data_IF_210151985367
#
_entry.id   IF_210151985367
#
_cell.length_a   1.000
_cell.length_b   1.000
_cell.length_c   1.000
_cell.angle_alpha   90.00
_cell.angle_beta   90.00
_cell.angle_gamma   90.00
#
_symmetry.space_group_name_H-M   'P 1'
#
loop_
_entity.id
_entity.type
_entity.pdbx_description
1 polymer ?
#
# COMPACT_ATOMS: atom_id res chain seq x y z
N UNK A 1 -2.77 -27.80 5.40
CA UNK A 1 -1.07 -26.98 5.40
C UNK A 1 -1.67 -25.07 5.44
N UNK A 2 -1.45 -24.65 6.36
CA UNK A 2 -1.27 -22.80 5.68
C UNK A 2 -0.71 -22.46 4.46
N UNK A 3 -2.02 -21.71 3.97
CA UNK A 3 -2.24 -21.45 2.82
C UNK A 3 -0.80 -19.95 3.22
N UNK A 4 0.35 -20.41 1.83
CA UNK A 4 1.55 -19.27 2.13
C UNK A 4 0.53 -18.58 1.48
N UNK A 5 0.51 -17.17 1.84
CA UNK A 5 0.42 -15.91 1.02
C UNK A 5 1.36 -15.58 0.84
N UNK A 6 1.50 -14.94 -0.91
CA UNK A 6 2.35 -14.41 -1.72
C UNK A 6 1.79 -12.76 -2.05
N UNK A 7 2.56 -11.80 -1.72
CA UNK A 7 2.66 -10.41 -2.18
C UNK A 7 2.92 -10.25 -3.73
N UNK A 8 2.24 -9.77 -4.95
CA UNK A 8 2.52 -9.73 -6.19
C UNK A 8 2.24 -8.67 -6.93
N UNK A 9 3.23 -7.93 -7.69
CA UNK A 9 3.05 -6.69 -8.20
C UNK A 9 2.45 -6.86 -10.01
N UNK A 10 1.25 -6.95 -10.01
CA UNK A 10 0.51 -6.91 -11.31
C UNK A 10 1.68 -5.85 -12.26
N UNK A 11 1.74 -7.00 -13.23
CA UNK A 11 2.51 -6.72 -14.42
C UNK A 11 1.41 -6.23 -15.80
N UNK A 12 0.51 -7.55 -16.09
CA UNK A 12 -0.82 -7.31 -17.29
C UNK A 12 -1.43 -8.23 -16.49
N UNK A 13 -3.21 -7.47 -17.25
CA UNK A 13 -3.99 -8.17 -17.19
C UNK A 13 -4.44 -8.99 -18.36
N UNK A 14 -4.74 -9.83 -18.35
CA UNK A 14 -4.86 -10.95 -19.66
C UNK A 14 -5.62 -11.42 -19.96
N UNK A 15 -6.58 -11.06 -20.97
CA UNK A 15 -7.78 -11.76 -21.61
C UNK A 15 -7.53 -12.54 -23.12
N UNK A 16 -7.75 -13.56 -23.00
CA UNK A 16 -7.82 -14.81 -23.52
C UNK A 16 -8.41 -14.95 -24.93
N UNK A 17 -7.91 -14.25 -26.23
CA UNK A 17 -8.93 -14.23 -27.37
C UNK A 17 -9.70 -15.56 -27.97
N UNK A 18 -8.83 -16.42 -27.05
CA UNK A 18 -9.85 -17.50 -28.04
C UNK A 18 -11.05 -18.44 -27.07
N UNK A 19 -11.46 -17.77 -26.20
CA UNK A 19 -12.20 -18.01 -24.76
C UNK A 19 -13.56 -16.71 -25.67
N UNK A 20 -13.40 -15.88 -26.24
CA UNK A 20 -14.30 -15.01 -26.24
C UNK A 20 -15.66 -14.88 -26.68
N UNK A 21 -16.56 -15.10 -25.78
CA UNK A 21 -18.04 -14.70 -26.16
C UNK A 21 -18.06 -13.29 -26.78
N UNK A 22 -18.87 -12.66 -27.37
CA UNK A 22 -19.30 -11.04 -27.62
C UNK A 22 -19.47 -10.61 -26.17
N UNK A 23 -18.92 -9.32 -25.58
CA UNK A 23 -19.27 -8.85 -24.46
C UNK A 23 -18.54 -9.13 -23.14
N UNK A 24 -18.21 -10.52 -22.73
CA UNK A 24 -17.16 -10.89 -22.24
C UNK A 24 -15.95 -9.70 -21.39
N UNK A 25 -16.12 -9.27 -20.61
CA UNK A 25 -14.79 -7.67 -19.97
C UNK A 25 -14.01 -8.11 -18.63
N UNK A 26 -13.91 -9.76 -18.23
CA UNK A 26 -13.89 -10.06 -17.20
C UNK A 26 -11.73 -10.00 -17.98
N UNK A 27 -11.29 -10.57 -17.31
CA UNK A 27 -9.60 -11.16 -16.97
C UNK A 27 -9.72 -12.55 -16.74
N UNK A 28 -9.16 -13.02 -17.31
CA UNK A 28 -8.90 -14.69 -17.40
C UNK A 28 -7.46 -15.09 -16.62
N UNK A 29 -6.80 -14.38 -16.54
CA UNK A 29 -5.55 -14.22 -15.46
C UNK A 29 -4.83 -12.47 -15.30
N UNK A 30 -3.72 -12.90 -14.24
CA UNK A 30 -2.87 -12.01 -14.35
C UNK A 30 -1.73 -12.21 -14.45
N UNK A 31 -0.64 -11.72 -15.05
CA UNK A 31 0.98 -11.98 -15.10
C UNK A 31 1.33 -11.00 -13.25
N UNK A 32 2.10 -11.38 -12.72
CA UNK A 32 2.44 -10.77 -11.59
C UNK A 32 3.76 -10.84 -11.30
N UNK A 33 4.67 -10.24 -10.85
CA UNK A 33 6.13 -10.70 -10.24
C UNK A 33 5.70 -10.56 -9.00
N UNK A 34 6.19 -11.90 -8.27
CA UNK A 34 6.51 -11.97 -6.99
C UNK A 34 7.00 -11.37 -6.01
N UNK A 35 6.61 -10.30 -4.96
CA UNK A 35 7.54 -9.75 -4.35
C UNK A 35 7.98 -10.11 -2.97
N UNK A 36 9.14 -10.02 -2.53
CA UNK A 36 9.35 -10.12 -1.02
C UNK A 36 9.52 -8.85 -0.34
N UNK A 37 8.58 -8.85 1.07
CA UNK A 37 8.57 -8.39 2.40
C UNK A 37 9.71 -8.01 2.90
N UNK A 38 10.45 -6.90 2.69
CA UNK A 38 11.96 -6.62 3.35
C UNK A 38 11.51 -6.96 4.82
N UNK A 39 12.74 -7.10 5.93
CA UNK A 39 12.77 -6.55 7.09
C UNK A 39 12.54 -4.94 7.69
N UNK A 40 12.75 -4.48 6.06
CA UNK A 40 12.64 -2.76 6.27
C UNK A 40 11.49 -2.36 6.46
N UNK A 41 10.93 -1.27 7.29
CA UNK A 41 9.75 -0.40 7.57
C UNK A 41 10.17 0.76 7.45
N UNK A 42 8.64 1.39 6.81
CA UNK A 42 8.94 2.52 6.87
C UNK A 42 8.81 3.39 7.95
N UNK A 43 9.02 4.87 8.47
CA UNK A 43 8.68 5.38 9.37
C UNK A 43 7.34 5.41 9.70
N UNK A 44 5.82 5.15 8.73
CA UNK A 44 5.05 5.01 9.12
C UNK A 44 4.59 3.22 9.82
N UNK A 45 5.40 2.26 10.06
CA UNK A 45 5.54 0.99 10.12
C UNK A 45 5.16 0.37 9.17
N UNK A 46 5.07 0.69 8.14
CA UNK A 46 4.36 -0.46 6.62
C UNK A 46 5.70 -1.37 6.20
N UNK A 47 5.80 -2.37 6.00
CA UNK A 47 6.69 -3.04 4.88
C UNK A 47 7.14 -2.38 4.20
N UNK A 48 8.37 -2.66 3.57
CA UNK A 48 8.68 -2.49 2.44
C UNK A 48 9.04 -3.38 1.37
N UNK A 49 8.52 -3.50 -0.11
CA UNK A 49 8.49 -4.51 -1.04
C UNK A 49 9.46 -4.05 -1.43
N UNK A 50 10.00 -5.68 -1.99
CA UNK A 50 11.75 -5.64 -3.05
C UNK A 50 11.04 -6.77 -3.93
N UNK A 51 11.95 -6.72 -4.65
CA UNK A 51 11.89 -7.73 -5.91
C UNK A 51 12.47 -8.63 -5.27
N UNK A 52 12.58 -10.02 -5.63
CA UNK A 52 13.71 -10.89 -5.44
C UNK A 52 14.89 -10.78 -6.53
N UNK A 53 16.21 -11.21 -5.92
CA UNK A 53 17.69 -11.02 -6.34
C UNK A 53 16.94 -11.61 -8.35
N UNK A 54 16.64 -12.75 -8.52
CA UNK A 54 15.60 -13.38 -9.45
C UNK A 54 14.41 -13.14 -9.87
N UNK A 55 14.23 -12.21 -10.73
CA UNK A 55 12.84 -12.03 -10.89
C UNK A 55 11.94 -12.92 -10.95
N UNK A 56 10.64 -13.70 -10.52
CA UNK A 56 9.69 -14.42 -10.31
C UNK A 56 8.82 -13.78 -10.90
N UNK A 57 8.28 -15.07 -11.71
CA UNK A 57 6.26 -14.15 -12.90
C UNK A 57 5.95 -15.42 -12.13
N UNK A 58 4.66 -15.20 -11.92
CA UNK A 58 3.43 -16.02 -12.30
C UNK A 58 2.44 -15.67 -12.84
N UNK A 59 2.01 -16.40 -13.74
CA UNK A 59 0.07 -15.96 -14.11
C UNK A 59 -0.86 -16.60 -12.96
N UNK A 60 -1.50 -16.02 -12.86
CA UNK A 60 -2.50 -16.36 -11.24
C UNK A 60 -3.52 -16.53 -12.05
N UNK A 61 -4.41 -17.16 -12.11
CA UNK A 61 -6.73 -17.41 -12.48
C UNK A 61 -6.55 -16.18 -11.48
N UNK A 62 -7.64 -15.33 -12.09
CA UNK A 62 -8.15 -14.31 -11.14
C UNK A 62 -8.94 -15.19 -10.14
N UNK A 63 -9.70 -16.57 -9.80
CA UNK A 63 -9.79 -17.01 -8.79
C UNK A 63 -8.69 -17.21 -7.31
N UNK A 64 -7.44 -16.69 -7.98
CA UNK A 64 -6.54 -17.29 -7.02
C UNK A 64 -5.59 -15.80 -6.21
N UNK A 65 -6.53 -14.81 -6.77
CA UNK A 65 -6.56 -13.05 -6.46
C UNK A 65 -6.98 -13.12 -5.33
N UNK A 66 -6.43 -12.94 -4.00
CA UNK A 66 -7.37 -12.44 -2.65
C UNK A 66 -7.74 -11.37 -2.80
N UNK A 67 -7.06 -10.63 -2.87
CA UNK A 67 -7.54 -8.92 -2.90
C UNK A 67 -6.22 -7.93 -4.45
N UNK A 68 -6.56 -6.76 -4.38
CA UNK A 68 -5.99 -5.78 -5.03
C UNK A 68 -5.71 -4.49 -3.24
N UNK A 69 -3.89 -4.90 -3.12
CA UNK A 69 -3.80 -3.50 -1.82
C UNK A 69 -3.44 -2.19 -2.75
N UNK A 70 -3.63 -1.07 -2.03
CA UNK A 70 -2.63 0.19 -2.76
C UNK A 70 -1.38 -0.20 -2.12
N UNK A 71 -0.24 -0.08 -2.99
CA UNK A 71 0.91 0.49 -2.27
C UNK A 71 1.48 2.07 -2.17
N UNK A 72 2.08 2.31 -1.38
CA UNK A 72 2.34 3.87 -1.17
C UNK A 72 4.04 3.79 -1.90
N UNK A 73 4.71 4.66 -2.64
CA UNK A 73 6.12 5.64 -1.98
C UNK A 73 6.47 5.29 -0.73
N UNK A 74 7.59 4.99 -0.77
CA UNK A 74 8.25 5.74 0.19
C UNK A 74 9.44 6.95 0.29
N UNK A 75 7.98 7.54 -0.18
CA UNK A 75 8.83 9.43 -0.38
C UNK A 75 9.56 9.92 1.11
N UNK A 76 9.40 9.64 1.90
CA UNK A 76 10.19 10.08 3.30
C UNK A 76 12.07 9.42 2.86
N UNK A 77 11.97 8.21 2.74
CA UNK A 77 13.48 7.82 3.08
C UNK A 77 14.07 7.89 0.80
N UNK A 78 13.07 8.14 -0.20
CA UNK A 78 13.70 9.00 -0.75
C UNK A 78 13.80 10.57 -0.86
N UNK A 79 13.67 10.60 0.59
CA UNK A 79 13.14 12.82 0.32
C UNK A 79 12.92 13.53 -0.98
N UNK A 80 11.45 12.57 -1.33
CA UNK A 80 11.00 13.18 -2.61
C UNK A 80 10.28 14.36 -2.18
N UNK A 81 10.62 15.50 -3.03
CA UNK A 81 11.12 16.84 -2.86
C UNK A 81 8.99 17.28 -3.39
N UNK A 82 8.30 18.59 -2.69
CA UNK A 82 7.26 18.45 -3.37
C UNK A 82 7.51 19.97 -4.07
N UNK A 83 7.02 19.70 -5.88
CA UNK A 83 8.07 20.93 -6.22
C UNK A 83 6.75 21.43 -7.30
N UNK A 84 5.73 20.50 -8.06
CA UNK A 84 4.84 20.56 -8.57
C UNK A 84 3.33 20.98 -7.92
N UNK A 85 2.46 21.60 -8.90
CA UNK A 85 1.30 21.83 -8.21
C UNK A 85 0.09 21.03 -9.67
N UNK A 86 -1.07 20.14 -8.88
CA UNK A 86 -2.01 19.56 -9.68
C UNK A 86 -2.90 20.33 -9.25
N UNK A 87 -4.15 20.17 -10.41
CA UNK A 87 -5.46 20.43 -9.88
C UNK A 87 -6.03 19.41 -9.30
N UNK A 88 -6.80 19.88 -8.49
CA UNK A 88 -7.51 18.97 -7.24
C UNK A 88 -8.72 19.02 -7.80
N UNK A 89 -9.10 17.76 -8.13
CA UNK A 89 -10.16 17.06 -8.80
C UNK A 89 -11.38 16.41 -7.51
N UNK A 90 -12.46 17.17 -8.05
CA UNK A 90 -13.89 16.35 -6.97
C UNK A 90 -14.84 16.00 -7.61
N UNK A 91 -14.86 14.69 -7.17
CA UNK A 91 -16.17 13.91 -8.06
C UNK A 91 -16.40 13.79 -9.39
N UNK A 92 -15.17 13.70 -10.10
CA UNK A 92 -14.54 13.85 -11.31
C UNK A 92 -14.90 15.15 -12.32
N UNK A 93 -14.88 15.93 -11.37
CA UNK A 93 -14.45 17.28 -11.67
C UNK A 93 -13.17 18.17 -11.55
N UNK A 94 -12.74 18.91 -12.55
CA UNK A 94 -11.35 19.82 -11.83
C UNK A 94 -11.86 21.15 -11.20
N UNK A 95 -11.22 21.63 -10.11
CA UNK A 95 -11.74 22.41 -9.08
C UNK A 95 -10.46 23.78 -9.14
N UNK A 96 -11.14 24.85 -9.15
CA UNK A 96 -9.93 25.89 -9.00
C UNK A 96 -8.82 25.94 -7.53
N UNK A 97 -9.14 24.55 -7.11
CA UNK A 97 -8.33 24.05 -6.14
C UNK A 97 -6.93 23.92 -6.77
N UNK A 98 -5.70 24.34 -5.84
CA UNK A 98 -3.81 23.64 -6.22
C UNK A 98 -3.90 22.72 -5.44
N UNK A 99 -3.27 21.86 -5.50
CA UNK A 99 -2.51 20.69 -4.33
C UNK A 99 -0.97 20.89 -4.99
N UNK A 100 -0.12 21.19 -3.91
CA UNK A 100 1.32 20.68 -4.05
C UNK A 100 1.50 19.29 -4.20
N UNK A 101 2.33 19.09 -5.50
CA UNK A 101 2.89 17.44 -5.88
C UNK A 101 4.23 16.83 -5.45
N UNK A 102 4.07 15.91 -5.05
CA UNK A 102 4.93 15.21 -4.75
C UNK A 102 6.15 14.37 -6.21
N UNK A 103 6.83 15.11 -6.09
CA UNK A 103 7.93 14.33 -7.26
C UNK A 103 8.71 13.47 -7.11
N UNK A 104 8.26 12.33 -6.94
CA UNK A 104 9.27 10.86 -6.93
C UNK A 104 10.85 11.03 -7.21
N UNK A 105 11.53 11.28 -6.42
CA UNK A 105 12.88 11.04 -6.90
C UNK A 105 13.68 10.18 -6.38
N UNK A 106 14.79 9.50 -7.21
CA UNK A 106 15.56 8.25 -6.49
C UNK A 106 14.82 6.94 -7.15
N UNK A 107 14.74 6.21 -6.19
CA UNK A 107 14.30 4.66 -7.01
C UNK A 107 12.70 4.83 -6.90
N UNK A 108 12.46 5.14 -8.60
CA UNK A 108 10.51 4.86 -8.35
C UNK A 108 9.92 3.37 -7.53
N UNK A 109 10.47 2.19 -8.20
CA UNK A 109 9.96 1.08 -7.20
C UNK A 109 10.67 0.87 -6.05
N UNK A 110 10.66 1.87 -5.08
CA UNK A 110 10.84 1.85 -3.41
C UNK A 110 9.52 1.94 -2.82
N UNK A 111 8.47 0.99 -3.07
CA UNK A 111 7.43 0.78 -2.14
C UNK A 111 7.26 0.14 -0.89
N UNK A 112 5.76 0.48 -0.61
CA UNK A 112 5.93 -0.38 0.84
C UNK A 112 4.43 -0.35 0.78
N UNK A 113 4.26 -1.74 1.64
CA UNK A 113 2.86 -2.24 1.74
C UNK A 113 1.79 -1.68 3.01
N UNK A 114 0.49 -0.50 2.42
CA UNK A 114 -0.57 -0.32 3.31
C UNK A 114 -1.04 -1.87 4.07
N UNK A 115 -0.83 -1.96 4.87
CA UNK A 115 -1.20 -3.04 5.59
C UNK A 115 -2.63 -2.37 6.80
N UNK A 116 -2.82 -1.15 6.90
CA UNK A 116 -4.16 -0.66 7.44
C UNK A 116 -4.99 -0.55 6.06
N UNK A 117 -5.46 -0.73 4.89
CA UNK A 117 -6.36 -1.08 4.25
C UNK A 117 -7.45 -1.97 4.71
N UNK A 118 -8.67 -1.17 5.12
CA UNK A 118 -9.80 -1.55 5.81
C UNK A 118 -10.44 -2.88 5.21
N UNK A 119 -10.65 -2.57 3.49
CA UNK A 119 -11.47 -3.71 2.85
C UNK A 119 -10.71 -5.20 2.69
N UNK A 120 -9.21 -5.15 2.92
CA UNK A 120 -8.56 -6.55 2.83
C UNK A 120 -7.68 -6.79 3.86
N UNK A 121 -8.16 -6.08 4.97
CA UNK A 121 -7.44 -6.06 6.45
C UNK A 121 -7.09 -7.79 6.67
N UNK A 122 -8.05 -8.91 6.47
CA UNK A 122 -7.79 -10.61 6.88
C UNK A 122 -6.72 -10.65 6.11
N UNK A 123 -6.70 -10.53 4.63
CA UNK A 123 -5.70 -10.92 4.53
C UNK A 123 -4.08 -10.05 4.57
N UNK A 124 -4.02 -9.07 4.99
CA UNK A 124 -2.75 -7.61 4.95
C UNK A 124 -2.17 -7.87 6.26
N UNK A 125 -3.27 -8.28 7.52
CA UNK A 125 -2.89 -8.18 8.71
C UNK A 125 -1.78 -9.34 8.92
N UNK A 126 -1.48 -10.42 8.52
CA UNK A 126 -0.43 -11.32 8.52
C UNK A 126 1.09 -10.59 8.12
N UNK A 127 1.11 -9.31 7.30
CA UNK A 127 2.14 -8.92 6.50
C UNK A 127 2.81 -7.57 8.14
N UNK A 128 1.29 -7.15 8.54
CA UNK A 128 1.88 -6.13 9.50
C UNK A 128 3.05 -6.20 11.13
N UNK A 129 3.47 -5.31 10.70
CA UNK A 129 4.71 -4.98 11.91
C UNK A 129 3.97 -4.94 13.07
N UNK A 130 4.38 -5.85 14.30
CA UNK A 130 3.57 -5.70 15.47
C UNK A 130 4.19 -4.55 15.94
N UNK A 131 2.85 -3.90 16.80
CA UNK A 131 3.14 -2.51 17.30
C UNK A 131 3.29 -2.71 18.92
N UNK A 132 4.32 -1.91 19.44
CA UNK A 132 4.59 -2.11 20.42
C UNK A 132 3.38 -2.02 21.56
N UNK A 133 3.45 -2.93 22.62
CA UNK A 133 2.28 -2.70 23.35
C UNK A 133 2.53 -1.35 24.06
N UNK A 134 1.41 -0.31 24.44
CA UNK A 134 1.59 0.88 24.76
C UNK A 134 1.18 0.53 26.24
N UNK A 135 1.55 1.11 27.25
CA UNK A 135 1.20 1.04 28.47
C UNK A 135 0.37 1.95 28.93
N UNK A 136 -1.53 1.70 28.77
CA UNK A 136 -2.65 2.47 28.47
C UNK A 136 -2.44 3.40 29.86
N UNK A 137 -2.14 2.47 30.89
CA UNK A 137 -2.45 3.43 31.89
C UNK A 137 -1.84 4.91 32.44
N UNK A 138 -0.59 4.73 32.10
CA UNK A 138 0.61 5.47 31.83
C UNK A 138 0.44 6.56 30.98
N UNK A 139 -0.66 6.40 29.72
CA UNK A 139 -0.90 6.91 28.88
C UNK A 139 -1.83 8.11 29.14
N UNK A 140 -2.99 7.26 29.95
CA UNK A 140 -4.17 8.16 30.01
C UNK A 140 -3.57 8.96 30.74
N UNK A 141 -2.69 8.93 32.43
CA UNK A 141 -2.34 9.59 33.15
C UNK A 141 -2.06 10.64 32.82
N UNK A 142 -1.14 10.34 31.53
CA UNK A 142 -0.20 11.61 30.99
C UNK A 142 -0.85 12.29 30.48
N UNK A 143 -2.43 12.17 29.83
CA UNK A 143 -3.49 13.06 28.88
C UNK A 143 -3.83 13.37 29.46
N UNK A 144 -4.26 13.01 31.11
CA UNK A 144 -5.26 13.92 31.60
C UNK A 144 -4.11 15.01 32.63
N UNK A 145 -2.95 14.82 32.99
CA UNK A 145 -2.09 15.49 33.37
C UNK A 145 -1.87 16.50 32.28
N UNK A 146 -1.71 16.77 31.17
CA UNK A 146 -1.61 18.11 29.68
C UNK A 146 -2.67 18.40 29.42
N UNK A 147 -3.96 18.02 29.80
CA UNK A 147 -5.43 18.46 29.67
C UNK A 147 -5.51 19.49 31.06
N UNK A 148 -5.14 18.43 32.56
CA UNK A 148 -5.29 19.78 33.22
C UNK A 148 -3.90 21.01 33.29
N UNK A 149 -3.21 20.72 33.14
CA UNK A 149 -1.98 21.66 32.78
C UNK A 149 -2.38 22.68 31.73
N UNK A 150 -3.08 22.26 30.67
CA UNK A 150 -3.38 23.84 29.35
C UNK A 150 -4.45 24.86 29.91
N UNK A 151 -5.78 23.88 31.04
CA UNK A 151 -6.43 24.33 31.41
C UNK A 151 -6.12 25.50 32.64
N UNK A 152 -5.12 25.53 33.00
CA UNK A 152 -4.76 26.41 34.56
C UNK A 152 -3.62 27.81 33.64
N UNK A 153 -3.57 27.93 32.09
CA UNK A 153 -3.03 28.97 31.60
C UNK A 153 -3.77 29.91 31.19
#
# INVERSE_FOLDING_TARGET
MPLTLDVAHVQEILQIRHLLQPGRKEADCVLAEILQISPDVSVHGMPQLVSHNLKKYIAADTENVLCVVNVQHNCIRNKCPTKDTTVVRQEREDTILRRECVEHVGNPCNYVLNTAQMCSAKFLQCFRVSAPTLDTEKILMESIKREFEAQQK
#
